data_IF_195526282390
#
_entry.id   IF_195526282390
#
_cell.length_a   1.000
_cell.length_b   1.000
_cell.length_c   1.000
_cell.angle_alpha   90.00
_cell.angle_beta   90.00
_cell.angle_gamma   90.00
#
_symmetry.space_group_name_H-M   'P 1'
#
loop_
_entity.id
_entity.type
_entity.pdbx_description
1 polymer ?
#
# COMPACT_ATOMS: atom_id res chain seq x y z
N UNK A 1 11.64 -5.81 -32.91
CA UNK A 1 11.53 -4.96 -31.89
C UNK A 1 10.53 -5.61 -30.78
N UNK A 2 10.78 -6.29 -29.90
CA UNK A 2 9.95 -6.96 -29.25
C UNK A 2 9.86 -5.62 -28.07
N UNK A 3 8.32 -5.40 -28.61
CA UNK A 3 8.01 -4.28 -27.19
C UNK A 3 7.59 -5.50 -26.48
N UNK A 4 7.75 -5.62 -25.12
CA UNK A 4 7.49 -6.42 -23.90
C UNK A 4 6.26 -5.56 -23.50
N UNK A 5 5.46 -6.20 -23.79
CA UNK A 5 3.54 -6.58 -23.67
C UNK A 5 4.07 -7.80 -22.07
N UNK A 6 4.06 -6.74 -21.13
CA UNK A 6 4.14 -7.53 -19.65
C UNK A 6 2.57 -8.68 -19.34
N UNK A 7 2.77 -9.58 -19.86
CA UNK A 7 0.87 -10.05 -20.00
C UNK A 7 0.07 -9.99 -18.50
N UNK A 8 -0.76 -9.33 -18.37
CA UNK A 8 -1.15 -8.87 -17.18
C UNK A 8 -2.09 -10.26 -17.61
N UNK A 9 -2.17 -11.56 -16.84
CA UNK A 9 -2.97 -12.93 -16.56
C UNK A 9 -4.26 -12.22 -16.16
N UNK A 10 -4.51 -11.46 -15.26
CA UNK A 10 -5.78 -10.97 -14.71
C UNK A 10 -6.65 -10.45 -16.04
N UNK A 11 -6.24 -9.38 -16.29
CA UNK A 11 -6.35 -8.73 -17.37
C UNK A 11 -7.16 -9.47 -18.62
N UNK A 12 -6.21 -10.29 -19.20
CA UNK A 12 -6.44 -11.36 -20.14
C UNK A 12 -7.85 -12.66 -19.21
N UNK A 13 -7.74 -12.90 -18.28
CA UNK A 13 -8.80 -13.67 -17.35
C UNK A 13 -10.42 -12.77 -18.11
N UNK A 14 -10.28 -11.32 -17.47
CA UNK A 14 -11.52 -11.27 -17.68
C UNK A 14 -12.08 -10.58 -18.97
N UNK A 15 -11.25 -10.13 -20.10
CA UNK A 15 -11.40 -10.62 -21.08
C UNK A 15 -11.93 -11.80 -21.98
N UNK A 16 -11.41 -12.68 -21.48
CA UNK A 16 -12.11 -13.87 -21.99
C UNK A 16 -13.63 -14.05 -21.62
N UNK A 17 -13.68 -14.11 -20.08
CA UNK A 17 -15.35 -13.94 -19.58
C UNK A 17 -16.22 -13.35 -20.34
N UNK A 18 -15.69 -12.13 -20.44
CA UNK A 18 -16.03 -10.98 -21.59
C UNK A 18 -16.76 -11.62 -23.02
N UNK A 19 -15.63 -12.07 -23.30
CA UNK A 19 -16.49 -13.12 -24.72
C UNK A 19 -17.19 -14.38 -24.89
N UNK A 20 -16.91 -15.02 -23.22
CA UNK A 20 -18.02 -15.79 -23.23
C UNK A 20 -19.27 -15.58 -22.84
N UNK A 21 -19.75 -14.05 -22.75
CA UNK A 21 -20.93 -13.76 -22.92
C UNK A 21 -21.35 -13.23 -21.05
N UNK A 22 -20.39 -13.43 -20.32
CA UNK A 22 -20.33 -13.41 -18.86
C UNK A 22 -20.46 -11.81 -18.53
N UNK A 23 -21.41 -11.66 -17.90
CA UNK A 23 -21.39 -10.58 -17.05
C UNK A 23 -20.27 -9.68 -16.04
N UNK A 24 -19.59 -9.29 -16.58
CA UNK A 24 -18.43 -8.54 -15.73
C UNK A 24 -18.76 -7.60 -14.96
N UNK A 25 -18.44 -6.38 -14.10
CA UNK A 25 -18.84 -5.10 -13.43
C UNK A 25 -17.61 -4.31 -14.14
N UNK A 26 -17.61 -3.04 -14.40
CA UNK A 26 -16.73 -2.05 -15.30
C UNK A 26 -15.45 -1.52 -14.38
N UNK A 27 -15.81 -1.73 -12.75
CA UNK A 27 -15.20 -2.03 -12.08
C UNK A 27 -14.18 -3.00 -11.43
N UNK A 28 -14.51 -3.84 -12.08
CA UNK A 28 -13.26 -5.58 -12.04
C UNK A 28 -12.34 -4.91 -13.25
N UNK A 29 -13.33 -4.83 -14.45
CA UNK A 29 -12.28 -4.16 -15.93
C UNK A 29 -11.20 -3.39 -15.86
N UNK A 30 -12.03 -2.36 -14.97
CA UNK A 30 -10.56 -1.27 -14.81
C UNK A 30 -9.80 -1.71 -13.90
N UNK A 31 -10.31 -2.46 -12.97
CA UNK A 31 -9.05 -2.70 -11.86
C UNK A 31 -8.47 -4.15 -12.59
N UNK A 32 -8.24 -4.65 -13.81
CA UNK A 32 -7.61 -6.15 -14.46
C UNK A 32 -6.67 -4.85 -15.24
N UNK A 33 -7.37 -4.40 -16.18
CA UNK A 33 -6.35 -3.49 -17.11
C UNK A 33 -5.26 -2.94 -16.38
N UNK A 34 -5.62 -2.23 -14.75
CA UNK A 34 -4.81 -1.72 -14.39
C UNK A 34 -5.05 -0.08 -14.45
N UNK A 35 -4.11 0.81 -13.91
CA UNK A 35 -4.57 2.34 -13.40
C UNK A 35 -4.02 3.34 -14.59
N UNK A 36 -4.29 4.10 -15.16
CA UNK A 36 -3.91 4.92 -16.13
C UNK A 36 -2.62 5.59 -15.83
N UNK A 37 -1.76 5.90 -16.55
CA UNK A 37 -0.55 6.16 -16.69
C UNK A 37 -0.50 7.64 -15.92
N UNK A 38 0.37 7.58 -14.81
CA UNK A 38 0.82 8.37 -14.10
C UNK A 38 0.05 8.62 -12.80
N UNK A 39 0.89 8.95 -11.49
CA UNK A 39 0.71 8.34 -10.18
C UNK A 39 0.35 10.46 -9.53
N UNK A 40 -0.51 10.52 -9.15
CA UNK A 40 -0.65 11.94 -8.36
C UNK A 40 0.06 11.71 -7.28
N UNK A 41 1.04 12.75 -6.76
CA UNK A 41 0.95 12.62 -5.02
C UNK A 41 0.90 13.90 -4.45
N UNK A 42 0.78 13.73 -3.15
CA UNK A 42 0.01 14.44 -2.41
C UNK A 42 0.91 14.33 -0.89
N UNK A 43 1.41 15.94 0.06
CA UNK A 43 1.88 15.83 1.16
C UNK A 43 0.97 16.15 2.10
N UNK A 44 -0.65 16.37 1.75
CA UNK A 44 -1.71 16.33 2.61
C UNK A 44 -2.81 15.91 1.84
N UNK A 45 -3.40 15.01 2.69
CA UNK A 45 -5.16 14.43 1.63
C UNK A 45 -6.31 13.99 2.93
N UNK A 46 -7.37 14.83 2.67
CA UNK A 46 -9.01 14.46 3.40
C UNK A 46 -9.24 13.19 2.84
N UNK A 47 -9.89 12.51 3.91
CA UNK A 47 -10.46 11.37 3.41
C UNK A 47 -11.42 11.45 4.74
N UNK A 48 -12.79 11.20 4.25
CA UNK A 48 -13.63 11.06 5.04
C UNK A 48 -13.73 12.60 6.14
N UNK A 49 -12.96 13.21 5.99
CA UNK A 49 -12.92 14.47 7.22
C UNK A 49 -11.84 14.35 8.05
N UNK A 50 -11.19 13.46 7.58
CA UNK A 50 -9.76 13.25 8.63
C UNK A 50 -8.65 13.43 7.60
N UNK A 51 -7.92 14.64 8.09
CA UNK A 51 -6.44 15.18 7.15
C UNK A 51 -5.90 13.54 7.43
N UNK A 52 -4.98 13.68 6.93
CA UNK A 52 -3.59 12.58 6.42
C UNK A 52 -2.34 13.25 5.93
N UNK A 53 -1.04 13.41 6.44
CA UNK A 53 0.19 14.47 6.22
C UNK A 53 1.27 13.17 5.85
N UNK A 54 1.97 13.87 4.75
CA UNK A 54 3.05 12.82 4.80
C UNK A 54 4.34 13.06 5.83
N UNK A 55 4.94 12.09 6.48
CA UNK A 55 5.92 12.32 7.06
C UNK A 55 6.79 13.84 7.27
N UNK A 56 7.34 13.90 5.99
CA UNK A 56 8.34 15.30 5.62
C UNK A 56 7.16 16.43 5.29
N UNK A 57 6.11 16.65 5.76
CA UNK A 57 5.74 17.71 5.73
C UNK A 57 4.74 17.81 7.33
N UNK A 58 5.08 16.93 8.13
CA UNK A 58 4.77 17.16 9.41
C UNK A 58 5.84 17.62 10.00
N UNK A 59 7.09 17.22 9.79
CA UNK A 59 8.47 17.79 10.29
C UNK A 59 8.70 19.49 10.35
N UNK A 60 7.82 19.94 9.41
CA UNK A 60 8.74 21.23 9.41
C UNK A 60 6.91 22.25 9.82
N UNK A 61 6.21 21.23 10.33
CA UNK A 61 5.07 21.91 10.73
C UNK A 61 4.96 21.50 12.68
N UNK A 62 4.33 22.37 13.27
CA UNK A 62 3.52 22.15 14.45
C UNK A 62 2.05 21.24 14.57
N UNK A 63 1.48 20.93 13.62
CA UNK A 63 0.52 19.69 13.76
C UNK A 63 1.32 18.77 12.77
N UNK A 64 0.90 17.23 13.48
CA UNK A 64 0.96 15.88 13.08
C UNK A 64 0.11 14.84 12.50
N UNK A 65 -0.52 14.96 11.15
CA UNK A 65 -1.27 13.71 10.87
C UNK A 65 -1.05 12.51 9.91
N UNK A 66 0.90 12.78 10.34
CA UNK A 66 0.90 11.29 9.48
C UNK A 66 0.99 9.83 10.52
N UNK A 67 0.28 9.98 11.24
CA UNK A 67 0.55 8.28 11.67
C UNK A 67 -0.89 7.71 11.35
N UNK A 68 -0.58 6.85 10.95
CA UNK A 68 -2.14 5.97 10.37
C UNK A 68 -1.92 4.30 11.43
N UNK A 69 -3.10 3.70 11.68
CA UNK A 69 -3.27 2.77 11.95
C UNK A 69 -4.34 1.75 11.67
N UNK A 70 -4.06 0.58 11.44
CA UNK A 70 -4.84 -0.25 11.03
C UNK A 70 -4.94 -1.49 11.78
N UNK A 71 -6.25 -2.24 11.82
CA UNK A 71 -6.73 -3.08 12.48
C UNK A 71 -7.05 -4.54 11.49
N UNK A 72 -6.25 -5.29 11.93
CA UNK A 72 -7.00 -6.39 10.60
C UNK A 72 -6.53 -7.87 11.92
N UNK A 73 -8.28 -8.44 11.36
CA UNK A 73 -8.03 -9.46 12.07
C UNK A 73 -7.50 -11.00 11.31
N UNK A 74 -6.35 -11.02 12.04
CA UNK A 74 -4.88 -11.89 11.82
C UNK A 74 -5.04 -13.55 12.36
N UNK A 75 -4.20 -14.15 11.90
CA UNK A 75 -3.99 -15.58 12.32
C UNK A 75 -2.92 -15.63 13.43
N UNK A 76 -2.73 -15.71 14.51
CA UNK A 76 -1.76 -15.51 15.65
C UNK A 76 -1.10 -16.82 15.76
N UNK A 77 0.27 -17.54 15.81
CA UNK A 77 0.60 -18.49 15.99
C UNK A 77 1.65 -17.97 17.54
N UNK A 78 1.56 -18.55 18.79
CA UNK A 78 2.83 -18.40 19.59
C UNK A 78 4.20 -19.22 19.13
N UNK A 79 4.11 -19.53 18.23
CA UNK A 79 6.01 -19.91 17.58
C UNK A 79 5.74 -21.00 16.51
N UNK A 80 6.72 -21.12 15.77
CA UNK A 80 6.48 -22.16 14.51
C UNK A 80 6.50 -23.56 14.86
N UNK A 81 5.98 -24.29 15.96
CA UNK A 81 5.39 -25.00 16.30
C UNK A 81 3.80 -25.54 16.83
N UNK A 82 3.47 -24.01 17.34
CA UNK A 82 2.36 -24.11 17.56
C UNK A 82 1.31 -24.27 16.39
N UNK A 83 0.62 -25.75 17.14
CA UNK A 83 -0.84 -26.33 15.94
C UNK A 83 -2.06 -25.44 16.24
N UNK A 84 -2.18 -24.20 16.93
CA UNK A 84 -3.59 -24.40 17.60
C UNK A 84 -3.72 -22.61 17.19
N UNK A 85 -3.14 -22.13 16.02
CA UNK A 85 -3.56 -20.35 15.73
C UNK A 85 -4.76 -19.96 16.26
N UNK A 86 -4.70 -18.92 16.94
CA UNK A 86 -5.38 -18.09 17.51
C UNK A 86 -6.27 -17.06 16.54
N UNK A 87 -7.01 -17.05 15.95
CA UNK A 87 -7.67 -15.70 15.39
C UNK A 87 -7.97 -14.93 15.46
N UNK A 88 -7.60 -13.24 15.79
CA UNK A 88 -7.93 -11.92 16.68
C UNK A 88 -7.52 -10.33 16.12
N UNK A 89 -8.12 -9.82 16.38
CA UNK A 89 -7.70 -8.66 15.82
C UNK A 89 -6.14 -7.86 16.07
N UNK A 90 -5.23 -7.83 15.67
CA UNK A 90 -4.46 -6.90 16.04
C UNK A 90 -4.35 -5.96 14.85
N UNK A 91 -3.78 -4.73 16.42
CA UNK A 91 -3.23 -3.29 15.54
C UNK A 91 -1.78 -2.86 15.06
N UNK A 92 -1.88 -2.57 13.68
CA UNK A 92 -0.75 -2.49 13.45
C UNK A 92 -0.76 -0.26 12.84
N UNK A 93 0.73 0.35 13.30
CA UNK A 93 0.78 0.91 12.87
C UNK A 93 2.28 1.68 12.60
N UNK A 94 1.90 2.52 11.31
CA UNK A 94 2.81 3.09 10.57
C UNK A 94 2.79 5.24 10.26
N UNK A 95 3.80 5.12 9.96
CA UNK A 95 3.98 6.54 9.65
C UNK A 95 3.89 6.98 7.92
N UNK A 96 3.36 7.49 7.73
CA UNK A 96 2.68 8.13 6.10
C UNK A 96 4.22 8.50 5.29
N UNK A 97 4.51 8.06 4.73
CA UNK A 97 6.05 8.65 3.75
C UNK A 97 5.15 9.06 2.63
N UNK A 98 4.55 8.81 1.74
CA UNK A 98 4.05 9.33 0.15
C UNK A 98 2.39 8.91 0.50
N UNK A 99 1.72 10.06 -0.11
CA UNK A 99 0.45 9.74 -0.47
C UNK A 99 -0.12 9.87 -1.81
N UNK A 100 -0.57 8.75 -2.54
CA UNK A 100 -0.85 8.69 -3.92
C UNK A 100 -2.35 8.30 -4.48
N UNK A 101 -2.72 9.19 -5.13
CA UNK A 101 -3.68 8.87 -5.67
C UNK A 101 -3.67 8.26 -7.27
N UNK A 102 -3.85 7.09 -7.24
CA UNK A 102 -4.33 6.72 -8.81
C UNK A 102 -5.21 5.95 -9.31
N UNK A 103 -5.27 7.03 -10.40
CA UNK A 103 -6.97 7.05 -11.77
C UNK A 103 -7.14 5.81 -12.37
N UNK A 104 -8.21 5.65 -12.27
CA UNK A 104 -8.57 4.51 -13.07
C UNK A 104 -9.65 4.90 -14.24
N UNK A 105 -10.12 4.78 -15.21
CA UNK A 105 -10.76 5.14 -16.51
C UNK A 105 -12.21 5.78 -15.73
N UNK A 106 -13.00 5.38 -14.68
CA UNK A 106 -13.83 5.50 -13.87
C UNK A 106 -14.26 6.13 -12.70
N UNK A 107 -12.49 5.40 -11.87
CA UNK A 107 -12.80 6.13 -10.41
C UNK A 107 -11.07 6.53 -10.27
N UNK A 108 -11.34 6.77 -9.25
CA UNK A 108 -9.51 6.99 -8.09
C UNK A 108 -9.68 6.43 -7.31
N UNK A 109 -8.61 6.17 -7.03
CA UNK A 109 -8.39 5.27 -5.32
C UNK A 109 -6.97 5.82 -4.82
N UNK A 110 -6.50 6.65 -2.99
CA UNK A 110 -6.12 6.70 -2.87
C UNK A 110 -4.95 5.60 -2.11
N UNK A 111 -3.91 5.86 -2.08
CA UNK A 111 -2.74 4.97 -1.20
C UNK A 111 -1.96 5.22 -0.57
N UNK A 112 -1.84 4.82 0.71
CA UNK A 112 -0.67 5.83 1.62
C UNK A 112 0.63 4.87 1.25
N UNK A 113 1.48 4.86 0.99
CA UNK A 113 3.01 4.17 1.61
C UNK A 113 3.26 4.75 2.59
N UNK A 114 3.33 3.20 4.10
CA UNK A 114 3.78 3.38 5.08
C UNK A 114 4.87 2.88 5.46
N UNK A 115 5.72 3.58 6.37
CA UNK A 115 6.99 3.09 7.05
C UNK A 115 6.24 2.15 8.35
N UNK A 116 6.32 0.67 8.77
CA UNK A 116 5.22 0.21 10.15
C UNK A 116 6.62 0.91 11.37
N UNK A 117 6.08 0.93 12.02
CA UNK A 117 6.27 1.40 13.50
C UNK A 117 6.67 0.26 14.38
N UNK A 118 7.44 -0.17 14.69
CA UNK A 118 8.10 -1.44 15.37
C UNK A 118 7.09 -1.47 16.77
N UNK A 119 6.80 -2.39 16.70
CA UNK A 119 6.20 -3.03 18.14
C UNK A 119 7.55 -3.99 18.90
N UNK A 120 7.92 -4.10 19.96
CA UNK A 120 9.83 -4.67 20.22
C UNK A 120 9.16 -6.24 20.00
N UNK A 121 8.38 -6.45 19.75
CA UNK A 121 8.11 -7.70 20.21
C UNK A 121 8.47 -8.63 19.21
N UNK A 122 8.62 -8.55 17.94
CA UNK A 122 8.93 -9.11 16.57
C UNK A 122 9.83 -8.61 15.26
N UNK A 123 10.82 -9.13 14.98
CA UNK A 123 11.62 -8.76 14.47
C UNK A 123 11.27 -8.77 13.06
N UNK A 124 10.26 -7.93 12.60
CA UNK A 124 10.00 -7.62 10.85
C UNK A 124 10.98 -6.84 10.34
N UNK A 125 11.99 -7.42 9.52
CA UNK A 125 12.46 -6.35 8.64
C UNK A 125 11.93 -4.56 8.45
N UNK A 126 12.76 -3.76 9.24
CA UNK A 126 12.31 -2.19 9.34
C UNK A 126 12.19 -1.78 7.70
N UNK A 127 12.84 -2.42 6.22
CA UNK A 127 12.82 -2.16 4.85
C UNK A 127 11.55 -2.42 4.26
N UNK A 128 10.24 -2.67 5.22
CA UNK A 128 8.85 -3.15 4.10
C UNK A 128 8.18 -1.79 4.63
N UNK A 129 8.06 -1.17 3.27
CA UNK A 129 6.91 -0.37 3.66
C UNK A 129 5.28 -0.85 3.06
N UNK A 130 4.63 -0.72 3.95
CA UNK A 130 3.29 -1.00 3.62
C UNK A 130 2.51 -0.20 2.86
N UNK A 131 1.74 -0.50 1.38
CA UNK A 131 0.91 0.73 0.84
C UNK A 131 -0.85 0.04 1.32
N UNK A 132 -0.92 1.26 2.46
CA UNK A 132 -2.70 0.92 2.63
C UNK A 132 -3.47 1.85 1.78
N UNK A 133 -4.82 1.75 1.97
CA UNK A 133 -6.24 1.95 1.36
C UNK A 133 -6.37 2.80 2.55
N UNK A 134 -6.67 4.55 2.73
CA UNK A 134 -6.99 5.02 3.68
C UNK A 134 -7.97 4.60 4.42
N UNK A 135 -7.84 4.69 5.94
CA UNK A 135 -9.07 3.57 6.76
C UNK A 135 -10.15 4.21 6.74
N UNK A 136 -11.23 4.04 6.66
CA UNK A 136 -12.59 4.11 6.94
C UNK A 136 -12.72 4.21 8.22
N UNK A 137 -12.39 5.69 8.70
CA UNK A 137 -12.80 5.58 10.33
C UNK A 137 -14.45 6.84 10.51
N UNK A 138 -15.41 5.53 11.09
CA UNK A 138 -16.27 6.03 11.77
C UNK A 138 -16.47 6.85 12.40
N UNK A 139 -15.39 7.77 12.13
CA UNK A 139 -15.45 9.25 13.78
C UNK A 139 -15.36 10.42 12.40
N UNK A 140 -16.53 11.11 12.60
CA UNK A 140 -16.95 12.44 12.12
C UNK A 140 -15.82 13.53 13.13
N UNK A 141 -14.33 13.45 13.00
CA UNK A 141 -13.68 14.56 13.41
C UNK A 141 -13.88 16.05 12.67
N UNK A 142 -14.26 17.52 13.05
CA UNK A 142 -14.59 18.48 12.44
C UNK A 142 -12.72 18.85 12.21
N UNK A 143 -12.34 18.92 11.35
CA UNK A 143 -11.12 19.22 11.36
C UNK A 143 -11.19 21.03 11.08
N UNK A 144 -10.55 21.85 11.55
CA UNK A 144 -11.16 23.18 11.53
C UNK A 144 -10.43 24.00 10.22
N UNK A 145 -11.13 24.79 9.80
CA UNK A 145 -11.53 24.53 8.14
C UNK A 145 -9.94 25.67 7.35
N UNK A 146 -8.98 25.44 8.03
CA UNK A 146 -7.59 26.49 8.13
C UNK A 146 -6.65 25.70 7.25
N UNK A 147 -6.81 24.40 7.01
CA UNK A 147 -5.88 23.54 6.50
C UNK A 147 -6.04 23.23 4.75
N UNK A 148 -7.28 24.02 4.38
CA UNK A 148 -7.72 23.67 2.90
C UNK A 148 -6.82 24.59 1.92
N UNK A 149 -5.81 25.16 2.22
CA UNK A 149 -5.02 26.37 1.37
C UNK A 149 -4.25 25.29 1.09
N UNK A 150 -3.32 24.74 1.98
CA UNK A 150 -2.08 24.03 1.82
C UNK A 150 -2.10 22.73 1.22
N UNK A 151 -3.81 22.33 0.77
CA UNK A 151 -3.85 20.89 -0.09
C UNK A 151 -3.70 20.61 -0.89
N UNK A 152 -3.36 21.82 -2.10
CA UNK A 152 -3.19 21.85 -3.62
C UNK A 152 -1.97 22.26 -3.92
N UNK A 153 -1.35 20.50 -4.30
CA UNK A 153 -0.81 20.62 -5.29
C UNK A 153 0.67 21.09 -5.56
N UNK A 154 1.67 19.79 -5.19
CA UNK A 154 2.88 20.00 -6.45
C UNK A 154 2.21 19.12 -7.25
N UNK A 155 2.21 19.61 -8.57
CA UNK A 155 2.90 17.83 -9.71
C UNK A 155 4.21 17.81 -9.17
N UNK A 156 4.90 16.53 -9.61
CA UNK A 156 6.65 16.49 -9.44
C UNK A 156 6.54 16.91 -10.78
N UNK A 157 7.41 17.20 -11.21
CA UNK A 157 8.10 17.59 -12.62
C UNK A 157 8.38 15.97 -13.13
N UNK A 158 7.95 16.16 -14.55
CA UNK A 158 8.01 14.98 -15.21
C UNK A 158 9.31 14.26 -15.48
N UNK A 159 10.46 14.87 -15.17
CA UNK A 159 11.81 14.80 -15.04
C UNK A 159 12.91 13.06 -14.25
N UNK A 160 11.41 12.98 -12.85
CA UNK A 160 12.01 12.07 -12.10
C UNK A 160 12.00 10.32 -12.87
N UNK A 161 11.50 10.27 -13.65
CA UNK A 161 11.07 8.68 -14.15
C UNK A 161 12.61 8.78 -15.17
N UNK A 162 13.34 8.28 -14.49
CA UNK A 162 14.14 6.90 -15.35
C UNK A 162 14.07 5.70 -14.56
N UNK A 163 13.36 5.01 -16.03
CA UNK A 163 13.75 3.75 -15.96
C UNK A 163 15.04 3.46 -15.51
N UNK A 164 14.63 2.24 -14.23
CA UNK A 164 15.72 1.59 -13.42
C UNK A 164 15.36 0.11 -13.87
N UNK A 165 16.09 0.18 -15.11
CA UNK A 165 15.66 -1.44 -15.96
C UNK A 165 17.05 -1.92 -15.11
N UNK A 166 17.12 -2.81 -13.80
CA UNK A 166 18.12 -3.41 -13.46
C UNK A 166 17.37 -4.41 -12.94
N UNK A 167 16.75 -5.69 -13.33
CA UNK A 167 16.14 -6.79 -12.73
C UNK A 167 17.59 -7.39 -12.87
N UNK A 168 17.90 -8.38 -12.27
CA UNK A 168 18.78 -9.35 -12.56
C UNK A 168 18.30 -10.32 -12.38
N UNK A 169 17.96 -10.87 -14.50
CA UNK A 169 17.72 -12.66 -14.22
C UNK A 169 18.73 -13.67 -13.82
N UNK A 170 18.24 -13.67 -12.55
CA UNK A 170 18.76 -15.21 -12.25
C UNK A 170 17.19 -15.79 -11.76
N UNK A 171 16.63 -16.94 -12.09
CA UNK A 171 15.60 -17.48 -11.65
C UNK A 171 15.69 -18.37 -10.71
N UNK A 172 15.57 -18.41 -9.31
CA UNK A 172 15.16 -19.45 -7.82
C UNK A 172 14.19 -19.19 -7.63
N UNK A 173 14.01 -20.37 -7.62
CA UNK A 173 12.46 -21.11 -6.78
C UNK A 173 12.36 -20.44 -5.92
N UNK A 174 11.61 -20.25 -5.11
CA UNK A 174 11.26 -19.90 -4.02
C UNK A 174 10.65 -21.56 -3.10
N UNK A 175 11.49 -21.77 -2.81
CA UNK A 175 11.62 -22.87 -1.56
C UNK A 175 12.15 -22.68 -0.81
N UNK A 176 11.64 -22.42 0.64
CA UNK A 176 12.09 -21.82 1.58
C UNK A 176 12.58 -23.50 2.47
N UNK A 177 13.99 -23.04 1.71
CA UNK A 177 15.50 -24.44 2.48
C UNK A 177 15.22 -24.31 3.97
N UNK A 178 14.54 -24.98 5.36
CA UNK A 178 15.29 -25.52 6.29
C UNK A 178 16.00 -24.40 6.65
N UNK A 179 15.38 -23.79 8.49
CA UNK A 179 16.09 -23.01 9.24
C UNK A 179 16.62 -24.08 10.24
N UNK A 180 18.03 -24.54 9.35
CA UNK A 180 18.31 -24.56 10.98
C UNK A 180 18.86 -23.63 11.77
N UNK A 181 18.54 -23.33 12.78
CA UNK A 181 18.66 -22.41 13.97
C UNK A 181 19.77 -23.05 14.87
N UNK A 182 20.84 -22.43 15.10
CA UNK A 182 22.05 -22.67 16.03
C UNK A 182 21.88 -22.00 17.33
N UNK A 183 22.09 -23.11 18.63
CA UNK A 183 21.54 -23.25 19.79
C UNK A 183 22.05 -22.46 20.13
N UNK A 184 21.87 -21.44 21.15
CA UNK A 184 22.75 -20.88 22.46
C UNK A 184 22.30 -21.78 23.49
N UNK A 185 23.15 -22.36 24.57
CA UNK A 185 22.94 -23.39 25.29
C UNK A 185 22.95 -22.30 26.81
N UNK A 186 21.82 -22.59 27.52
CA UNK A 186 21.93 -22.31 28.68
C UNK A 186 22.22 -23.32 30.03
#
# INVERSE_FOLDING_TARGET
MNSGYKFNIIDHSVMCELQEGKIVSNTIQWLAHGPNCGVMTYEGYMVNGCSYHTKSRDDDRTVQNSGTMLVATTMQVSSAKDKNPVIGDMSFYGIIEDIWEVSYNTFNTVLFKCKCVENKTDPVDLRWSVVLMPPQKDILYKCANDELGDMLSHYPPVSKWNSTSDIDENGDTYTRVDCEGTWVTT
#
